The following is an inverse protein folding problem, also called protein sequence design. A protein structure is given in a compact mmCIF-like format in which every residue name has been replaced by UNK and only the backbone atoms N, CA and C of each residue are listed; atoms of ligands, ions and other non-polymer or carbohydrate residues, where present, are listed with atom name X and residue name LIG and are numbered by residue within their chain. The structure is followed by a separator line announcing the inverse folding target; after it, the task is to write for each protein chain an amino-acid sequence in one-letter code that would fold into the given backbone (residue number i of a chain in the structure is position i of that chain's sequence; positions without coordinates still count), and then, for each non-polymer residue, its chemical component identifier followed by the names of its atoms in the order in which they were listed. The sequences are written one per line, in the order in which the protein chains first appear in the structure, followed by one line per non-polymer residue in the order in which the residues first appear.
data_IF_337697909884
#
_entry.id   IF_337697909884
#
_cell.length_a   1.000
_cell.length_b   1.000
_cell.length_c   1.000
_cell.angle_alpha   90.00
_cell.angle_beta   90.00
_cell.angle_gamma   90.00
#
_symmetry.space_group_name_H-M   'P 1'
#
loop_
_entity.id
_entity.type
_entity.pdbx_description
1 polymer ?
#
# COMPACT_ATOMS: atom_id res chain seq x y z
N UNK A 1 -40.84 -39.31 9.11
CA UNK A 1 -39.12 -38.71 8.96
C UNK A 1 -38.73 -38.57 9.93
N UNK A 2 -37.33 -39.23 10.01
CA UNK A 2 -36.62 -39.80 11.28
C UNK A 2 -35.55 -37.84 10.87
N UNK A 3 -35.91 -37.45 11.87
CA UNK A 3 -34.86 -36.38 12.07
C UNK A 3 -33.42 -36.10 12.25
N UNK A 4 -32.76 -36.20 11.27
CA UNK A 4 -31.17 -36.04 11.25
C UNK A 4 -31.08 -34.92 11.90
N UNK A 5 -30.68 -35.04 13.71
CA UNK A 5 -30.07 -33.71 13.98
C UNK A 5 -28.64 -34.06 13.79
N UNK A 6 -28.39 -32.73 12.58
CA UNK A 6 -27.34 -32.43 12.57
C UNK A 6 -26.89 -31.18 13.58
N UNK A 7 -26.16 -31.92 14.69
CA UNK A 7 -25.38 -31.45 15.45
C UNK A 7 -24.50 -30.24 14.85
N UNK A 8 -24.56 -28.92 15.88
CA UNK A 8 -23.64 -27.96 15.14
C UNK A 8 -22.12 -29.20 14.91
N UNK A 9 -21.53 -28.88 14.23
CA UNK A 9 -20.32 -29.24 13.56
C UNK A 9 -19.10 -28.64 14.30
N UNK A 10 -19.50 -27.63 15.50
CA UNK A 10 -18.12 -27.11 16.19
C UNK A 10 -18.20 -27.55 17.48
N UNK A 11 -18.15 -28.43 17.95
CA UNK A 11 -18.27 -29.14 19.23
C UNK A 11 -17.29 -27.97 19.93
N UNK A 12 -17.15 -28.24 21.22
CA UNK A 12 -16.65 -26.80 22.15
C UNK A 12 -15.39 -27.02 21.95
N UNK A 13 -15.20 -28.10 21.79
CA UNK A 13 -13.26 -29.05 21.45
C UNK A 13 -12.60 -28.10 20.33
N UNK A 14 -13.44 -28.03 18.89
CA UNK A 14 -13.32 -27.48 18.03
C UNK A 14 -13.13 -25.69 17.75
N UNK A 15 -13.96 -25.43 18.80
CA UNK A 15 -13.64 -23.77 19.25
C UNK A 15 -12.68 -23.00 20.43
N UNK A 16 -11.65 -24.23 20.68
CA UNK A 16 -10.95 -24.40 21.87
C UNK A 16 -9.98 -24.52 20.96
N UNK A 17 -9.70 -25.33 19.94
CA UNK A 17 -8.43 -25.94 19.16
C UNK A 17 -8.18 -24.66 18.51
N UNK A 18 -9.34 -24.08 17.63
CA UNK A 18 -9.78 -23.00 16.99
C UNK A 18 -8.94 -21.64 17.27
N UNK A 19 -9.62 -21.26 18.91
CA UNK A 19 -8.65 -20.24 19.51
C UNK A 19 -7.13 -20.24 20.01
N UNK A 20 -6.79 -21.52 19.98
CA UNK A 20 -5.47 -22.22 19.98
C UNK A 20 -4.58 -21.86 18.83
N UNK A 21 -5.04 -21.52 18.12
CA UNK A 21 -4.16 -21.48 16.43
C UNK A 21 -3.62 -19.99 16.52
N UNK A 22 -2.30 -19.73 16.31
CA UNK A 22 -1.40 -18.49 16.08
C UNK A 22 -1.49 -18.60 15.23
N UNK A 23 -1.74 -17.91 14.01
CA UNK A 23 -1.64 -18.35 12.53
C UNK A 23 0.03 -17.64 12.07
N UNK A 24 0.65 -18.85 12.16
CA UNK A 24 2.33 -18.51 11.51
C UNK A 24 2.16 -18.15 10.35
N UNK A 25 0.93 -18.12 9.76
CA UNK A 25 1.00 -17.60 8.17
C UNK A 25 0.95 -16.24 8.10
N UNK A 26 0.43 -15.63 9.22
CA UNK A 26 0.64 -14.07 9.03
C UNK A 26 2.06 -13.57 9.18
N UNK A 27 2.84 -12.99 8.18
CA UNK A 27 3.82 -12.53 8.47
C UNK A 27 3.75 -11.45 9.55
N UNK A 28 4.75 -11.67 10.52
CA UNK A 28 4.92 -10.73 11.17
C UNK A 28 5.38 -9.44 10.94
N UNK A 29 4.90 -8.14 11.28
CA UNK A 29 5.26 -6.67 10.63
C UNK A 29 6.72 -6.80 10.99
N UNK A 30 7.51 -6.53 9.65
CA UNK A 30 8.96 -6.78 10.03
C UNK A 30 9.22 -5.04 10.74
N UNK A 31 9.32 -5.80 12.27
CA UNK A 31 9.72 -4.55 13.45
C UNK A 31 10.90 -3.61 13.32
N UNK A 32 11.19 -3.61 11.40
CA UNK A 32 12.60 -2.79 11.35
C UNK A 32 12.71 -2.07 10.07
N UNK A 33 11.29 -2.64 9.05
CA UNK A 33 11.43 -1.06 7.94
C UNK A 33 9.92 -0.74 7.39
N UNK A 34 9.38 -0.10 8.49
CA UNK A 34 7.98 0.87 8.71
C UNK A 34 8.68 2.50 8.00
N UNK A 35 9.46 2.09 7.36
CA UNK A 35 9.80 3.63 6.31
C UNK A 35 8.29 3.28 5.38
N UNK A 36 7.81 4.41 5.35
CA UNK A 36 6.44 4.20 4.27
C UNK A 36 7.26 3.86 2.67
N UNK A 37 6.71 3.29 1.94
CA UNK A 37 6.74 2.74 0.71
C UNK A 37 7.22 3.99 0.11
N UNK A 38 6.58 5.10 -0.13
CA UNK A 38 7.32 6.67 -0.34
C UNK A 38 8.21 6.92 -0.52
N UNK A 39 8.90 6.60 0.75
CA UNK A 39 10.11 6.92 1.04
C UNK A 39 11.79 6.24 0.43
N UNK A 40 11.02 5.13 -0.60
CA UNK A 40 11.94 4.60 -1.55
C UNK A 40 11.94 4.54 -2.83
N UNK A 41 10.63 5.36 -3.13
CA UNK A 41 10.26 5.52 -4.63
C UNK A 41 10.79 6.87 -4.94
N UNK A 42 11.92 6.60 -5.25
CA UNK A 42 12.91 7.97 -6.18
C UNK A 42 12.01 7.93 -7.16
N UNK A 43 10.72 9.47 -7.59
CA UNK A 43 10.03 10.10 -8.35
C UNK A 43 10.94 10.11 -9.09
N UNK A 44 10.85 9.61 -10.86
CA UNK A 44 11.37 10.15 -11.53
C UNK A 44 10.59 11.12 -12.20
N UNK A 45 10.72 12.08 -12.80
CA UNK A 45 10.04 13.14 -13.40
C UNK A 45 9.31 12.46 -14.90
N UNK A 46 7.95 12.78 -15.06
CA UNK A 46 7.48 12.26 -16.39
C UNK A 46 8.55 13.27 -17.65
N UNK A 47 8.38 12.75 -19.18
CA UNK A 47 9.27 13.40 -20.22
C UNK A 47 7.86 14.66 -20.03
N UNK A 48 6.99 14.79 -20.21
CA UNK A 48 6.29 15.93 -20.26
C UNK A 48 6.48 16.74 -19.00
N UNK A 49 6.51 16.35 -17.82
CA UNK A 49 7.29 17.35 -16.48
C UNK A 49 8.06 18.10 -16.94
N UNK A 50 9.53 17.20 -17.74
CA UNK A 50 10.95 17.97 -17.57
C UNK A 50 10.68 18.76 -18.76
N UNK A 51 9.69 18.50 -19.92
CA UNK A 51 9.76 19.88 -20.87
C UNK A 51 8.47 20.52 -20.92
N UNK A 52 7.75 20.76 -19.77
CA UNK A 52 6.67 21.69 -18.65
C UNK A 52 7.44 22.48 -18.43
N UNK A 53 8.83 22.48 -17.64
CA UNK A 53 10.01 22.87 -16.53
C UNK A 53 10.66 24.02 -17.67
N UNK A 54 11.02 23.05 -18.45
CA UNK A 54 11.63 23.77 -19.87
C UNK A 54 11.14 25.18 -20.51
N UNK A 55 9.94 24.77 -20.69
CA UNK A 55 8.89 25.61 -20.97
C UNK A 55 9.32 26.99 -20.44
N UNK A 56 8.87 26.65 -19.03
CA UNK A 56 8.26 27.60 -18.04
C UNK A 56 9.69 28.53 -17.97
N UNK A 57 11.21 27.79 -18.10
CA UNK A 57 12.22 28.56 -17.78
C UNK A 57 12.35 29.62 -18.67
N UNK A 58 12.62 28.87 -20.21
CA UNK A 58 12.58 29.91 -21.28
C UNK A 58 11.19 31.32 -21.66
N UNK A 59 9.93 31.05 -21.25
CA UNK A 59 9.05 32.00 -20.79
C UNK A 59 9.69 33.18 -19.71
N UNK A 60 10.12 33.15 -18.71
CA UNK A 60 10.47 33.69 -17.88
C UNK A 60 11.60 34.14 -18.31
N UNK A 61 12.56 33.67 -19.12
CA UNK A 61 13.92 34.45 -19.43
C UNK A 61 13.81 35.55 -20.65
N UNK A 62 12.10 35.20 -21.62
CA UNK A 62 11.89 35.50 -22.54
C UNK A 62 11.06 37.45 -22.09
N UNK A 63 10.73 36.86 -20.83
CA UNK A 63 9.76 38.34 -20.26
C UNK A 63 10.53 39.11 -19.79
N UNK A 64 11.86 38.36 -19.24
CA UNK A 64 12.97 39.68 -18.43
C UNK A 64 13.24 39.96 -19.73
N UNK A 65 13.40 39.72 -20.73
CA UNK A 65 14.17 40.23 -22.23
C UNK A 65 13.07 41.22 -22.42
N UNK A 66 11.78 41.57 -22.65
CA UNK A 66 10.89 41.55 -22.79
C UNK A 66 10.57 43.29 -22.11
N UNK A 67 10.45 42.79 -20.93
CA UNK A 67 10.30 43.64 -19.61
C UNK A 67 11.59 44.58 -19.30
N UNK A 68 12.44 44.76 -20.45
CA UNK A 68 13.93 45.78 -20.29
C UNK A 68 13.77 46.66 -21.11
#
# INVERSE_FOLDING_TARGET
MKRLAVGLMTTPEYIEWWGRRINDNIPKPSQGDSQPIEKHLRVVPSELEIIRQDFERRNSELEKKIGQ
#
